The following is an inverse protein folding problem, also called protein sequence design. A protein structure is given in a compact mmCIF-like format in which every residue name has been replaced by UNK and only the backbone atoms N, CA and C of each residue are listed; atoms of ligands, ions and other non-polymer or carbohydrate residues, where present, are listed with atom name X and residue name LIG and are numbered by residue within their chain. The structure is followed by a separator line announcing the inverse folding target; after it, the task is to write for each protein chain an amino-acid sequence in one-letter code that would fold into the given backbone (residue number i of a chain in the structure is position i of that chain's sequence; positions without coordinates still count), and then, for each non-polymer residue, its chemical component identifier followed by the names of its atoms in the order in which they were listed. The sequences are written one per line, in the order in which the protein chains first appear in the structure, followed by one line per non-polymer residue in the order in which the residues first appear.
data_IF_664241315709
#
_entry.id   IF_664241315709
#
_cell.length_a   1.000
_cell.length_b   1.000
_cell.length_c   1.000
_cell.angle_alpha   90.00
_cell.angle_beta   90.00
_cell.angle_gamma   90.00
#
_symmetry.space_group_name_H-M   'P 1'
#
loop_
_entity.id
_entity.type
_entity.pdbx_description
1 polymer ?
#
# COMPACT_ATOMS: atom_id res chain seq x y z
N UNK A 1 18.60 9.37 23.13
CA UNK A 1 18.75 9.17 21.79
C UNK A 1 17.19 8.51 21.75
N UNK A 2 16.32 9.35 20.52
CA UNK A 2 15.02 8.73 20.39
C UNK A 2 15.08 7.48 19.63
N UNK A 3 14.11 6.34 20.03
CA UNK A 3 14.19 4.95 19.46
C UNK A 3 13.87 5.26 18.17
N UNK A 4 13.99 4.63 16.91
CA UNK A 4 13.45 4.70 15.63
C UNK A 4 12.20 4.30 15.33
N UNK A 5 11.21 5.04 14.85
CA UNK A 5 10.14 4.52 15.12
C UNK A 5 9.70 3.12 14.31
N UNK A 6 8.52 2.19 15.01
CA UNK A 6 8.07 1.26 14.65
C UNK A 6 7.44 1.05 13.37
N UNK A 7 8.03 0.53 12.68
CA UNK A 7 8.11 0.53 10.48
C UNK A 7 6.73 -1.00 10.77
N UNK A 8 5.43 -0.68 10.43
CA UNK A 8 4.13 -1.81 9.89
C UNK A 8 4.20 -1.68 8.46
N UNK A 9 4.08 -2.30 7.71
CA UNK A 9 4.23 -2.60 5.99
C UNK A 9 3.10 -3.84 6.20
N UNK A 10 1.87 -3.24 5.41
CA UNK A 10 0.59 -4.26 5.19
C UNK A 10 0.60 -4.44 3.47
N UNK A 11 0.59 -5.85 3.03
CA UNK A 11 -0.04 -6.10 1.82
C UNK A 11 -1.71 -6.33 2.33
N UNK A 12 -2.27 -5.65 1.26
CA UNK A 12 -4.14 -5.00 1.34
C UNK A 12 -4.46 -6.02 0.73
N UNK A 13 -5.54 -6.25 1.12
CA UNK A 13 -6.32 -7.55 0.25
C UNK A 13 -7.91 -6.41 -0.38
N UNK A 14 -7.96 -6.44 -1.33
CA UNK A 14 -8.88 -6.23 -1.73
C UNK A 14 -10.54 -7.15 -1.60
N UNK A 15 -10.54 -8.47 -1.21
CA UNK A 15 -11.63 -9.27 -1.11
C UNK A 15 -12.67 -9.03 -0.30
N UNK A 16 -13.49 -9.25 -0.95
CA UNK A 16 -14.89 -9.05 -0.33
C UNK A 16 -15.20 -9.88 0.83
N UNK A 17 -14.26 -11.44 0.60
CA UNK A 17 -14.46 -12.56 2.00
C UNK A 17 -13.16 -13.00 2.08
N UNK A 18 -13.07 -13.46 3.54
CA UNK A 18 -11.66 -14.08 3.77
C UNK A 18 -10.73 -13.33 3.79
N UNK A 19 -10.75 -11.52 4.32
CA UNK A 19 -9.81 -10.69 3.88
C UNK A 19 -8.70 -11.35 4.91
N UNK A 20 -9.33 -11.55 6.12
CA UNK A 20 -8.44 -12.43 7.06
C UNK A 20 -7.13 -13.46 6.54
N UNK A 21 -7.47 -13.73 5.46
CA UNK A 21 -6.41 -14.74 4.81
C UNK A 21 -5.34 -14.32 4.16
N UNK A 22 -5.56 -13.38 3.19
CA UNK A 22 -5.07 -12.30 2.21
C UNK A 22 -4.43 -10.88 2.57
N UNK A 23 -4.81 -10.57 4.16
CA UNK A 23 -4.22 -9.54 4.61
C UNK A 23 -2.88 -9.81 5.37
N UNK A 24 -1.48 -9.56 4.90
CA UNK A 24 -1.01 -9.50 5.46
C UNK A 24 0.11 -8.21 6.35
N UNK A 25 0.40 -8.24 7.39
CA UNK A 25 0.74 -7.06 8.21
C UNK A 25 2.49 -7.88 8.89
N UNK A 26 3.22 -6.92 8.37
CA UNK A 26 4.80 -6.95 8.98
C UNK A 26 5.44 -6.07 9.65
N UNK A 27 5.98 -6.26 11.11
CA UNK A 27 6.68 -5.25 11.66
C UNK A 27 7.59 -5.07 11.88
N UNK A 28 8.41 -4.40 12.05
CA UNK A 28 9.64 -3.83 12.11
C UNK A 28 10.15 -3.12 13.29
N UNK A 29 10.73 -3.65 14.85
CA UNK A 29 10.68 -2.83 15.98
C UNK A 29 12.34 -2.53 16.15
N UNK A 30 12.73 -1.78 15.94
CA UNK A 30 14.23 -1.82 16.76
C UNK A 30 15.29 -2.45 15.73
N UNK A 31 15.21 -2.38 14.51
CA UNK A 31 16.03 -2.96 13.89
C UNK A 31 15.66 -4.74 13.53
N UNK A 32 14.83 -5.22 14.05
CA UNK A 32 14.00 -6.15 14.56
C UNK A 32 12.86 -6.73 13.50
N UNK A 33 12.74 -7.52 12.77
CA UNK A 33 11.16 -8.19 12.85
C UNK A 33 10.66 -8.80 14.01
N UNK A 34 9.14 -8.05 14.44
CA UNK A 34 8.80 -8.70 15.35
C UNK A 34 7.68 -9.38 15.23
N UNK A 35 7.42 -9.34 14.41
CA UNK A 35 5.98 -10.21 13.31
C UNK A 35 5.84 -10.15 11.77
N UNK A 36 5.18 -11.08 11.73
CA UNK A 36 4.50 -11.17 10.29
C UNK A 36 3.38 -11.98 10.68
N UNK A 37 1.95 -11.71 10.17
CA UNK A 37 0.94 -12.39 10.53
C UNK A 37 -0.19 -11.94 9.91
N UNK A 38 -1.11 -12.61 9.35
CA UNK A 38 -2.49 -12.91 8.96
C UNK A 38 -3.57 -12.81 10.10
N UNK A 39 -4.82 -12.92 9.84
CA UNK A 39 -5.56 -13.45 10.61
C UNK A 39 -7.02 -11.72 11.17
N UNK A 40 -6.43 -10.74 10.55
CA UNK A 40 -7.37 -9.57 10.76
C UNK A 40 -8.12 -8.92 9.51
N UNK A 41 -9.44 -9.25 10.10
CA UNK A 41 -10.00 -8.52 8.55
C UNK A 41 -9.62 -6.96 8.30
N UNK A 42 -10.28 -5.93 7.52
CA UNK A 42 -9.70 -4.66 7.07
C UNK A 42 -10.44 -4.28 8.55
N UNK A 43 -11.56 -4.13 8.96
CA UNK A 43 -12.04 -3.70 10.15
C UNK A 43 -10.93 -3.85 12.16
N UNK A 44 -10.36 -5.56 11.75
CA UNK A 44 -9.88 -5.09 13.21
C UNK A 44 -8.64 -5.26 12.81
N UNK A 45 -7.98 -4.95 11.49
CA UNK A 45 -6.65 -4.15 11.05
C UNK A 45 -6.24 -2.50 11.63
N UNK A 46 -7.62 -2.10 10.90
CA UNK A 46 -7.00 -0.74 11.32
C UNK A 46 -7.42 -0.53 12.53
N UNK A 47 -8.28 -1.07 13.42
CA UNK A 47 -8.35 -1.01 14.82
C UNK A 47 -7.10 -1.53 15.78
N UNK A 48 -6.80 -2.12 15.16
CA UNK A 48 -5.28 -2.51 15.59
C UNK A 48 -4.06 -1.91 15.27
N UNK A 49 -4.31 -0.58 14.44
CA UNK A 49 -3.38 -0.04 13.85
C UNK A 49 -3.13 1.39 14.77
N UNK A 50 -5.11 1.38 15.13
CA UNK A 50 -4.76 2.51 15.88
C UNK A 50 -4.86 2.77 17.15
N UNK A 51 -4.55 1.43 17.99
CA UNK A 51 -4.21 0.98 19.08
C UNK A 51 -2.96 0.89 19.08
N UNK A 52 -1.62 0.69 18.27
CA UNK A 52 -0.60 0.58 18.43
C UNK A 52 -0.04 2.26 18.31
N UNK A 53 -0.80 2.93 18.02
CA UNK A 53 -0.58 4.46 17.42
C UNK A 53 -0.59 5.24 18.95
N UNK A 54 -2.11 4.91 19.71
CA UNK A 54 -1.99 5.46 20.90
C UNK A 54 -1.68 4.93 22.20
N UNK A 55 -0.61 3.75 21.95
CA UNK A 55 0.13 3.59 22.78
C UNK A 55 1.71 3.95 22.75
N UNK A 56 2.19 4.32 21.46
CA UNK A 56 3.21 4.56 20.99
C UNK A 56 3.17 5.19 19.59
N UNK A 57 3.00 6.90 19.16
CA UNK A 57 2.80 7.45 18.09
C UNK A 57 4.25 7.26 17.68
N UNK A 58 5.46 6.83 17.91
CA UNK A 58 6.47 6.66 16.95
C UNK A 58 6.20 5.78 15.89
N UNK A 59 5.62 5.43 15.35
CA UNK A 59 4.79 4.52 14.03
C UNK A 59 4.77 4.91 12.76
N UNK A 60 5.43 4.09 11.21
CA UNK A 60 5.48 5.00 10.30
C UNK A 60 4.45 3.23 9.58
N UNK A 61 3.08 3.62 9.09
CA UNK A 61 2.42 2.79 8.21
C UNK A 61 2.50 2.64 6.73
N UNK A 62 2.74 1.65 6.13
CA UNK A 62 3.03 1.12 5.07
C UNK A 62 1.83 0.46 4.54
N UNK A 63 0.60 1.26 3.49
CA UNK A 63 0.06 0.12 3.05
C UNK A 63 -0.47 0.03 1.12
N UNK A 64 -0.38 -0.97 0.82
CA UNK A 64 -0.45 -1.54 -0.51
C UNK A 64 -1.86 -1.67 -1.13
N UNK A 65 -2.10 -0.56 -1.00
CA UNK A 65 -3.11 0.05 -2.15
C UNK A 65 -3.27 1.68 -2.95
N UNK A 66 -3.69 2.33 -3.72
CA UNK A 66 -3.63 3.47 -4.11
C UNK A 66 -4.69 4.29 -3.46
N UNK A 67 -4.45 5.42 -3.00
CA UNK A 67 -5.02 6.14 -1.50
C UNK A 67 -5.96 7.57 -2.49
N UNK A 68 -5.88 7.14 -3.62
CA UNK A 68 -6.65 7.97 -4.53
C UNK A 68 -6.97 7.98 -6.00
N UNK A 69 -7.62 8.52 -6.91
CA UNK A 69 -7.98 8.19 -8.12
C UNK A 69 -7.45 9.72 -8.85
N UNK A 70 -7.49 9.37 -10.48
CA UNK A 70 -6.61 10.70 -10.76
C UNK A 70 -7.55 11.58 -10.80
N UNK A 71 -6.99 13.10 -10.86
CA UNK A 71 -7.72 14.12 -10.56
C UNK A 71 -8.90 14.06 -11.53
N UNK A 72 -9.24 14.48 -12.62
CA UNK A 72 -9.95 14.36 -13.59
C UNK A 72 -11.60 13.67 -12.99
N UNK A 73 -11.15 11.99 -12.23
CA UNK A 73 -12.16 11.87 -11.66
C UNK A 73 -13.14 12.86 -10.39
N UNK A 74 -12.02 13.19 -9.75
CA UNK A 74 -12.26 13.66 -8.37
C UNK A 74 -13.13 15.16 -8.96
N UNK A 75 -12.63 15.89 -9.96
CA UNK A 75 -13.28 16.98 -10.34
C UNK A 75 -14.53 16.50 -11.23
N UNK A 76 -14.73 15.08 -11.67
CA UNK A 76 -16.14 14.78 -12.27
C UNK A 76 -17.39 14.18 -11.26
N UNK A 77 -16.54 14.55 -10.12
CA UNK A 77 -17.62 13.80 -9.21
C UNK A 77 -17.48 15.49 -8.23
N UNK A 78 -17.19 16.40 -8.34
CA UNK A 78 -17.26 17.53 -7.76
C UNK A 78 -16.76 18.09 -6.53
N UNK A 79 -15.20 17.00 -6.23
CA UNK A 79 -14.83 16.99 -5.69
C UNK A 79 -13.52 17.64 -5.36
N UNK A 80 -12.84 18.58 -4.60
CA UNK A 80 -12.23 19.34 -4.23
C UNK A 80 -10.90 19.03 -3.81
N UNK A 81 -11.02 17.33 -3.10
CA UNK A 81 -9.79 16.98 -2.23
C UNK A 81 -9.60 15.19 -1.96
N UNK A 82 -8.87 14.66 -1.95
CA UNK A 82 -8.63 13.11 -1.53
C UNK A 82 -9.57 12.66 -0.36
N UNK A 83 -9.53 13.65 1.13
CA UNK A 83 -10.16 13.18 1.97
C UNK A 83 -12.41 13.13 1.55
N UNK A 84 -12.19 14.34 0.90
CA UNK A 84 -14.09 13.61 0.00
C UNK A 84 -14.15 12.39 -0.36
N UNK A 85 -13.31 12.41 -1.34
CA UNK A 85 -13.21 11.06 -2.23
C UNK A 85 -13.50 9.39 -1.39
N UNK A 86 -12.30 9.67 -0.51
CA UNK A 86 -12.56 8.97 1.03
C UNK A 86 -14.13 8.72 1.44
N UNK A 87 -14.57 9.81 1.68
CA UNK A 87 -16.30 9.46 1.91
C UNK A 87 -17.49 9.19 0.71
N UNK A 88 -16.81 9.79 -0.41
CA UNK A 88 -17.64 9.27 -1.18
C UNK A 88 -17.32 7.39 -1.36
N UNK A 89 -16.38 6.86 -1.30
CA UNK A 89 -15.86 5.41 -1.38
C UNK A 89 -16.59 4.89 -0.39
N UNK A 90 -16.78 5.56 0.85
CA UNK A 90 -17.61 4.85 1.66
C UNK A 90 -18.74 4.54 1.66
N UNK A 91 -18.97 5.27 1.15
CA UNK A 91 -20.97 5.21 0.50
C UNK A 91 -21.01 4.71 -0.87
N UNK A 92 -19.77 4.79 -1.95
CA UNK A 92 -20.56 3.76 -3.53
C UNK A 92 -19.35 3.14 -4.05
N UNK A 93 -17.98 2.84 -3.17
CA UNK A 93 -17.44 2.11 -3.69
C UNK A 93 -18.14 0.50 -3.84
N UNK A 94 -18.53 -0.03 -2.88
CA UNK A 94 -18.83 -1.65 -3.44
C UNK A 94 -20.17 -1.28 -4.34
N UNK A 95 -20.87 -0.35 -4.60
CA UNK A 95 -21.91 -0.09 -5.57
C UNK A 95 -21.30 -0.11 -7.16
N UNK A 96 -20.41 0.86 -7.24
CA UNK A 96 -19.10 0.84 -8.33
C UNK A 96 -18.43 -0.16 -8.63
N UNK A 97 -17.75 -1.04 -7.48
CA UNK A 97 -17.32 -2.73 -7.91
C UNK A 97 -18.56 -3.56 -8.32
N UNK A 98 -19.83 -3.09 -7.94
CA UNK A 98 -20.77 -4.38 -8.02
C UNK A 98 -21.35 -3.91 -9.47
N UNK A 99 -21.85 -2.68 -9.76
CA UNK A 99 -21.81 -2.29 -11.03
C UNK A 99 -20.50 -2.53 -12.35
N UNK A 100 -19.89 -2.20 -12.02
CA UNK A 100 -18.66 -2.05 -13.22
C UNK A 100 -18.70 -1.27 -14.37
N UNK A 101 -19.10 -0.53 -14.07
CA UNK A 101 -19.56 0.72 -15.03
C UNK A 101 -18.58 1.68 -15.19
N UNK A 102 -18.33 2.00 -16.71
CA UNK A 102 -17.53 3.36 -16.95
C UNK A 102 -17.53 4.19 -15.69
N UNK A 103 -16.26 4.40 -15.35
CA UNK A 103 -15.18 4.73 -15.67
C UNK A 103 -14.44 3.11 -15.30
N UNK A 104 -15.06 2.23 -14.38
CA UNK A 104 -14.38 0.78 -13.97
C UNK A 104 -14.71 0.34 -14.70
N UNK A 105 -13.43 -0.91 -15.34
CA UNK A 105 -13.55 -1.91 -15.77
C UNK A 105 -12.72 -3.47 -15.22
N UNK A 106 -13.11 -4.53 -15.83
CA UNK A 106 -12.13 -6.02 -15.88
C UNK A 106 -13.35 -7.14 -15.50
N UNK A 107 -14.47 -6.88 -15.26
CA UNK A 107 -15.08 -8.25 -15.17
C UNK A 107 -15.76 -8.60 -16.55
N UNK A 108 -16.38 -9.96 -16.03
CA UNK A 108 -16.32 -10.23 -17.44
C UNK A 108 -18.03 -9.42 -18.57
N UNK A 109 -17.71 -9.22 -19.55
CA UNK A 109 -18.68 -8.11 -20.56
C UNK A 109 -18.50 -7.01 -20.28
N UNK A 110 -16.84 -6.62 -19.36
CA UNK A 110 -16.56 -5.09 -19.54
C UNK A 110 -15.51 -4.88 -20.30
N UNK A 111 -15.33 -4.10 -21.11
CA UNK A 111 -13.62 -3.47 -21.53
C UNK A 111 -13.15 -2.49 -21.23
N UNK A 112 -12.02 -1.93 -21.22
CA UNK A 112 -10.92 -1.19 -21.14
C UNK A 112 -11.81 0.12 -21.90
N UNK A 113 -12.67 1.52 -20.80
CA UNK A 113 -13.14 2.49 -21.47
C UNK A 113 -11.99 3.22 -21.87
N UNK A 114 -12.28 4.17 -23.38
CA UNK A 114 -11.59 5.77 -23.34
C UNK A 114 -11.39 6.40 -22.07
N UNK A 115 -10.94 6.93 -20.93
CA UNK A 115 -10.58 7.87 -20.19
C UNK A 115 -10.10 9.33 -20.88
N UNK A 116 -10.20 10.13 -20.19
CA UNK A 116 -8.69 11.13 -19.76
C UNK A 116 -7.88 10.57 -19.21
N UNK A 117 -8.08 9.83 -18.26
CA UNK A 117 -6.36 9.80 -18.10
C UNK A 117 -7.19 8.22 -17.30
N UNK A 118 -5.66 7.53 -17.18
CA UNK A 118 -6.04 5.73 -16.74
C UNK A 118 -5.42 6.05 -15.65
N UNK A 119 -3.80 7.07 -15.30
CA UNK A 119 -3.41 6.66 -14.45
C UNK A 119 -2.79 7.73 -13.10
N UNK A 120 -2.92 8.01 -12.19
CA UNK A 120 -2.42 9.00 -11.58
C UNK A 120 -1.14 9.16 -11.90
N UNK A 121 -0.26 10.85 -11.80
CA UNK A 121 0.65 11.05 -11.47
C UNK A 121 1.48 10.19 -10.94
N UNK A 122 1.10 9.86 -9.60
CA UNK A 122 1.89 8.54 -8.76
C UNK A 122 2.12 7.48 -9.26
N UNK A 123 1.49 7.05 -9.84
CA UNK A 123 1.34 5.76 -10.87
C UNK A 123 2.46 5.88 -12.33
N UNK A 124 2.62 7.01 -12.54
CA UNK A 124 3.09 7.06 -13.63
C UNK A 124 4.98 7.34 -13.33
N UNK A 125 5.07 8.16 -11.91
CA UNK A 125 6.46 8.23 -11.36
C UNK A 125 6.82 6.68 -10.73
N UNK A 126 5.76 5.86 -10.49
CA UNK A 126 6.70 4.39 -10.02
C UNK A 126 7.66 3.97 -11.50
N UNK A 127 9.22 3.73 -10.92
CA UNK A 127 9.82 3.24 -12.36
C UNK A 127 9.59 1.97 -12.57
N UNK A 128 9.57 1.26 -13.62
CA UNK A 128 9.52 -0.65 -14.42
C UNK A 128 10.41 -0.97 -13.43
N UNK A 129 9.92 -2.15 -12.87
CA UNK A 129 10.27 -3.21 -12.51
C UNK A 129 10.19 -4.55 -13.75
N UNK A 130 11.29 -4.87 -13.86
CA UNK A 130 10.76 -6.07 -14.71
C UNK A 130 10.03 -5.82 -15.83
N UNK A 131 9.66 -5.44 -16.39
CA UNK A 131 8.58 -4.40 -17.54
C UNK A 131 7.24 -4.22 -16.29
N UNK A 132 6.96 -4.37 -15.29
CA UNK A 132 6.12 -4.73 -14.02
C UNK A 132 6.00 -2.90 -13.85
N UNK A 133 4.82 -2.57 -14.23
CA UNK A 133 4.43 -1.12 -13.88
C UNK A 133 2.99 -1.25 -12.87
N UNK A 134 2.49 -0.36 -12.01
CA UNK A 134 1.38 -0.29 -11.00
C UNK A 134 0.42 -0.50 -12.47
N UNK A 135 -0.79 -0.93 -12.49
CA UNK A 135 -2.04 -0.84 -12.98
C UNK A 135 -3.17 0.22 -12.65
N UNK A 136 -4.01 0.63 -13.50
CA UNK A 136 -4.97 1.74 -13.63
C UNK A 136 -5.81 1.12 -12.47
N UNK A 137 -6.44 2.06 -11.32
CA UNK A 137 -7.28 2.21 -10.17
C UNK A 137 -8.70 1.74 -10.65
N UNK A 138 -8.91 2.08 -11.94
CA UNK A 138 -10.28 1.90 -12.60
C UNK A 138 -10.30 -0.06 -12.98
N UNK A 139 -9.31 -0.55 -13.37
CA UNK A 139 -9.26 -1.76 -13.72
C UNK A 139 -9.56 -2.91 -11.96
N UNK A 140 -11.12 -3.04 -12.19
CA UNK A 140 -11.06 -3.69 -10.62
C UNK A 140 -11.49 -5.20 -10.65
N UNK A 141 -11.04 -5.76 -11.96
CA UNK A 141 -10.90 -7.41 -11.79
C UNK A 141 -10.44 -7.80 -12.34
N UNK A 142 -9.76 -9.08 -13.03
CA UNK A 142 -8.65 -9.56 -13.79
C UNK A 142 -7.26 -9.60 -12.92
N UNK A 143 -6.22 -10.03 -13.39
CA UNK A 143 -5.25 -10.35 -12.81
C UNK A 143 -4.10 -9.05 -12.79
N UNK A 144 -4.00 -9.16 -11.58
CA UNK A 144 -3.19 -7.70 -10.94
C UNK A 144 -3.62 -6.47 -10.83
N UNK A 145 -5.12 -7.08 -10.48
CA UNK A 145 -5.81 -5.52 -10.16
C UNK A 145 -5.56 -5.03 -8.75
N UNK A 146 -5.56 -3.47 -8.82
CA UNK A 146 -5.56 -2.99 -7.96
C UNK A 146 -6.40 -2.27 -7.14
N UNK A 147 -7.72 -2.08 -8.12
CA UNK A 147 -9.05 -0.93 -7.70
C UNK A 147 -9.75 -1.55 -7.21
N UNK A 148 -9.89 -3.16 -6.62
CA UNK A 148 -11.03 -3.25 -5.73
C UNK A 148 -10.35 -3.06 -4.29
N UNK A 149 -9.24 -3.35 -4.03
CA UNK A 149 -8.44 -2.92 -3.08
C UNK A 149 -8.24 -1.83 -2.84
N UNK A 150 -8.06 -1.06 -3.57
CA UNK A 150 -7.68 0.41 -3.26
C UNK A 150 -9.12 1.28 -2.94
N UNK A 151 -10.47 0.97 -3.92
CA UNK A 151 -11.40 1.60 -3.54
C UNK A 151 -12.42 0.61 -2.04
N UNK A 152 -11.33 0.22 -1.41
CA UNK A 152 -12.43 -0.92 -0.13
C UNK A 152 -11.34 -0.19 0.98
N UNK A 153 -9.94 0.34 0.58
CA UNK A 153 -8.95 0.93 1.54
C UNK A 153 -9.25 2.37 1.65
N UNK A 154 -9.61 3.22 0.54
CA UNK A 154 -10.39 4.54 0.90
C UNK A 154 -10.89 4.76 2.38
N UNK A 155 -11.80 4.10 2.23
CA UNK A 155 -12.47 4.82 3.70
C UNK A 155 -11.84 4.37 4.85
N UNK A 156 -10.56 3.29 5.15
CA UNK A 156 -10.45 2.99 5.86
C UNK A 156 -9.04 4.51 6.20
N UNK A 157 -8.94 4.52 5.10
CA UNK A 157 -7.79 6.25 5.26
C UNK A 157 -7.95 7.13 6.02
N UNK A 158 -9.54 7.50 5.37
CA UNK A 158 -10.36 8.64 6.87
C UNK A 158 -10.25 8.20 7.99
N UNK A 159 -10.64 6.54 8.37
CA UNK A 159 -10.66 6.35 10.08
C UNK A 159 -9.32 6.63 11.16
N UNK A 160 -8.04 6.13 9.78
CA UNK A 160 -6.53 6.36 10.46
C UNK A 160 -6.55 8.16 10.60
N UNK A 161 -7.12 8.78 9.78
CA UNK A 161 -6.70 10.17 9.46
C UNK A 161 -7.50 10.60 10.82
N UNK A 162 -8.62 10.38 11.02
CA UNK A 162 -9.57 10.84 12.05
C UNK A 162 -9.39 10.35 13.34
N UNK A 163 -8.27 9.51 13.21
CA UNK A 163 -7.74 8.57 14.88
C UNK A 163 -5.94 9.32 14.77
N UNK A 164 -5.76 10.51 14.32
CA UNK A 164 -4.76 11.31 14.69
C UNK A 164 -3.19 10.87 13.78
N UNK A 165 -3.58 9.89 12.71
CA UNK A 165 -2.26 9.85 11.62
C UNK A 165 -2.44 10.68 10.53
N UNK A 166 -0.95 11.16 10.18
CA UNK A 166 -1.20 12.02 9.16
C UNK A 166 -0.76 10.93 7.74
N UNK A 167 -1.96 11.42 6.99
CA UNK A 167 -1.69 10.51 5.80
C UNK A 167 -0.82 11.18 4.72
N UNK A 168 0.11 10.91 4.03
CA UNK A 168 0.60 11.14 3.13
C UNK A 168 0.69 11.43 1.81
N UNK A 169 0.84 12.35 0.65
CA UNK A 169 0.90 13.32 1.52
C UNK A 169 -0.07 14.54 1.27
N UNK A 170 -1.53 14.16 1.84
CA UNK A 170 -2.60 14.55 2.25
C UNK A 170 -2.18 15.47 3.51
N UNK A 171 -2.05 15.48 3.65
CA UNK A 171 -1.71 15.82 5.66
C UNK A 171 0.13 15.78 5.37
N UNK A 172 0.55 17.76 5.60
CA UNK A 172 1.80 17.48 6.26
C UNK A 172 2.52 16.37 7.10
N UNK A 173 3.36 15.36 6.75
CA UNK A 173 4.48 14.72 7.31
C UNK A 173 4.33 14.77 8.77
N UNK A 174 3.98 14.05 8.96
CA UNK A 174 4.17 13.79 11.52
C UNK A 174 3.73 12.41 11.39
N UNK A 175 4.58 12.08 12.70
CA UNK A 175 3.99 10.60 12.99
C UNK A 175 2.48 11.02 14.34
N UNK A 176 1.82 10.30 14.31
CA UNK A 176 1.97 8.41 13.78
C UNK A 176 1.61 8.89 12.18
N UNK A 177 2.65 8.28 11.16
CA UNK A 177 2.04 8.68 9.71
C UNK A 177 2.10 7.02 8.81
N UNK A 178 1.66 7.32 8.02
CA UNK A 178 0.62 6.33 6.46
C UNK A 178 0.99 6.80 5.27
N UNK A 179 1.64 6.18 4.65
CA UNK A 179 2.16 6.39 3.33
C UNK A 179 1.85 4.95 2.45
N UNK A 180 1.37 5.11 1.47
CA UNK A 180 1.13 4.51 0.31
C UNK A 180 2.53 4.22 -0.67
N UNK A 181 2.78 2.63 -0.74
CA UNK A 181 3.48 1.53 -0.71
C UNK A 181 3.11 1.00 -2.07
N UNK A 182 3.96 0.59 -3.08
CA UNK A 182 4.08 -0.27 -3.89
C UNK A 182 5.07 -1.27 -3.86
N UNK A 183 5.12 -2.58 -3.51
CA UNK A 183 5.60 -3.72 -2.96
C UNK A 183 7.08 -4.05 -3.82
N UNK A 184 6.02 -4.12 -5.00
CA UNK A 184 7.52 -4.50 -6.57
C UNK A 184 8.15 -3.91 -6.75
N UNK A 185 8.62 -2.59 -6.05
CA UNK A 185 9.77 -1.54 -6.11
C UNK A 185 10.48 -2.01 -5.16
N UNK A 186 9.71 -2.54 -3.63
CA UNK A 186 10.81 -2.90 -2.72
C UNK A 186 11.20 -3.96 -2.73
N UNK A 187 10.89 -4.91 -3.03
CA UNK A 187 11.50 -6.33 -3.51
C UNK A 187 11.83 -6.34 -4.85
N UNK A 188 12.39 -5.63 -5.78
CA UNK A 188 13.02 -5.94 -6.62
C UNK A 188 12.78 -6.80 -7.83
N UNK A 189 13.34 -7.15 -8.68
CA UNK A 189 13.07 -8.65 -9.45
C UNK A 189 12.78 -10.11 -8.79
N UNK A 190 12.25 -10.20 -8.72
CA UNK A 190 11.88 -12.50 -8.54
C UNK A 190 10.81 -12.75 -9.00
N UNK A 191 10.65 -13.91 -9.39
CA UNK A 191 9.96 -14.90 -9.61
C UNK A 191 8.63 -15.29 -8.40
N UNK A 192 7.88 -14.27 -8.28
CA UNK A 192 7.55 -14.96 -6.81
C UNK A 192 7.02 -15.78 -6.28
N UNK A 193 6.19 -16.44 -7.86
CA UNK A 193 5.21 -17.88 -7.96
C UNK A 193 6.17 -19.16 -6.84
N UNK A 194 7.75 -19.23 -6.91
CA UNK A 194 8.17 -20.27 -6.29
C UNK A 194 8.44 -19.72 -5.08
N UNK A 195 8.18 -20.44 -3.84
CA UNK A 195 8.43 -20.52 -2.75
C UNK A 195 10.16 -20.66 -2.08
N UNK A 196 10.68 -21.57 -3.43
CA UNK A 196 11.94 -21.63 -3.10
C UNK A 196 13.08 -20.20 -3.76
N UNK A 197 12.35 -19.86 -4.76
CA UNK A 197 13.03 -18.56 -4.90
C UNK A 197 12.68 -17.42 -4.18
N UNK A 198 11.55 -17.11 -3.38
CA UNK A 198 11.51 -16.69 -2.29
C UNK A 198 12.57 -16.77 -0.69
N UNK A 199 12.57 -17.97 -0.65
CA UNK A 199 13.45 -18.94 0.39
C UNK A 199 14.84 -17.92 -0.40
N UNK A 200 15.30 -18.52 -0.93
CA UNK A 200 16.48 -17.87 -2.03
C UNK A 200 16.66 -16.57 -1.80
N UNK A 201 16.17 -16.05 -2.23
CA UNK A 201 16.32 -14.38 -1.89
C UNK A 201 16.07 -13.92 -0.66
N UNK A 202 15.01 -14.24 0.56
CA UNK A 202 15.16 -14.09 1.55
C UNK A 202 16.68 -14.23 1.97
N UNK A 203 17.20 -15.38 2.13
CA UNK A 203 18.78 -16.07 2.47
C UNK A 203 19.67 -14.96 1.76
N UNK A 204 20.07 -14.81 1.00
CA UNK A 204 20.98 -13.32 0.34
C UNK A 204 20.25 -12.24 0.67
N UNK A 205 19.35 -11.58 0.49
CA UNK A 205 18.71 -10.25 1.21
C UNK A 205 18.99 -9.93 2.18
N UNK A 206 18.35 -10.91 3.29
CA UNK A 206 17.96 -10.76 4.78
C UNK A 206 18.79 -11.55 5.46
N UNK A 207 20.20 -12.35 5.60
CA UNK A 207 20.48 -13.26 6.29
C UNK A 207 20.22 -13.32 7.23
N UNK A 208 20.56 -12.71 7.94
CA UNK A 208 19.84 -12.44 9.56
C UNK A 208 18.63 -12.31 9.79
N UNK A 209 17.62 -12.97 9.41
CA UNK A 209 16.20 -12.59 9.58
C UNK A 209 15.90 -14.02 10.00
N UNK A 210 15.20 -14.37 10.98
CA UNK A 210 14.93 -15.32 11.93
C UNK A 210 14.57 -16.54 11.25
N UNK A 211 14.31 -17.79 11.35
CA UNK A 211 13.94 -18.89 10.61
C UNK A 211 12.86 -19.45 10.55
N UNK A 212 11.68 -18.35 11.10
CA UNK A 212 10.58 -19.03 10.98
C UNK A 212 9.91 -17.72 10.36
N UNK A 213 10.31 -16.46 10.67
CA UNK A 213 9.98 -15.36 9.49
C UNK A 213 10.58 -15.82 8.16
N UNK A 214 11.63 -16.34 7.66
CA UNK A 214 11.69 -17.30 6.78
C UNK A 214 10.88 -18.08 6.01
N UNK A 215 10.53 -18.89 6.67
CA UNK A 215 9.62 -19.95 6.13
C UNK A 215 8.03 -18.88 6.12
N UNK A 216 7.82 -18.60 7.15
CA UNK A 216 5.98 -17.65 6.83
C UNK A 216 6.43 -16.99 5.05
N UNK A 217 7.21 -15.73 5.23
CA UNK A 217 7.22 -15.24 4.14
C UNK A 217 7.48 -16.07 2.76
N UNK A 218 8.14 -17.51 2.65
CA UNK A 218 8.30 -17.88 2.08
C UNK A 218 6.78 -18.76 1.55
N UNK A 219 5.62 -18.88 2.43
CA UNK A 219 4.56 -19.42 2.30
C UNK A 219 3.42 -18.56 1.06
N UNK A 220 3.23 -16.93 1.00
CA UNK A 220 2.58 -16.62 -0.02
C UNK A 220 3.52 -15.43 -0.92
N UNK A 221 3.03 -14.81 -1.78
CA UNK A 221 3.47 -13.50 -2.37
C UNK A 221 3.38 -12.37 -1.48
N UNK A 222 2.19 -12.16 -0.56
CA UNK A 222 1.39 -11.16 0.17
C UNK A 222 2.18 -11.50 1.17
N UNK A 223 2.33 -12.16 1.73
CA UNK A 223 3.88 -12.38 2.65
C UNK A 223 4.95 -12.22 3.04
N UNK A 224 5.38 -12.54 2.33
CA UNK A 224 6.77 -11.97 1.20
C UNK A 224 6.94 -10.07 0.67
N UNK A 225 5.62 -9.87 0.37
CA UNK A 225 5.74 -8.14 0.17
C UNK A 225 5.41 -7.81 1.13
N UNK A 226 4.66 -8.03 1.96
CA UNK A 226 4.42 -7.74 3.58
C UNK A 226 5.97 -7.20 4.44
N UNK A 227 6.59 -8.57 4.30
CA UNK A 227 7.64 -8.89 5.06
C UNK A 227 8.88 -7.59 4.37
N UNK A 228 9.55 -8.02 3.12
CA UNK A 228 9.98 -6.95 2.68
C UNK A 228 10.12 -5.81 2.02
N UNK A 229 8.32 -5.34 2.41
CA UNK A 229 8.17 -3.82 2.29
C UNK A 229 8.88 -3.16 4.11
N UNK A 230 8.26 -3.72 4.82
CA UNK A 230 8.46 -2.83 6.13
C UNK A 230 10.15 -3.09 6.34
N UNK A 231 10.58 -4.17 6.08
CA UNK A 231 11.90 -4.39 6.18
C UNK A 231 12.81 -3.18 5.23
N UNK A 232 12.62 -3.03 3.75
CA UNK A 232 13.14 -1.84 2.97
C UNK A 232 12.79 -0.38 3.67
N UNK A 233 11.47 -0.03 4.01
CA UNK A 233 10.82 0.83 4.92
C UNK A 233 11.69 0.91 5.87
N UNK A 234 11.83 -0.13 7.06
CA UNK A 234 12.88 0.25 8.18
C UNK A 234 14.38 0.82 7.79
N UNK A 235 15.00 0.09 6.89
CA UNK A 235 16.45 0.83 6.17
C UNK A 235 16.17 1.79 5.51
N UNK A 236 15.46 2.64 5.35
CA UNK A 236 15.26 3.97 5.12
C UNK A 236 14.12 4.68 5.64
N UNK A 237 14.28 4.70 7.42
CA UNK A 237 13.13 5.51 8.27
C UNK A 237 13.89 7.03 8.21
N UNK A 238 15.19 7.08 8.00
CA UNK A 238 15.18 8.21 8.10
C UNK A 238 14.90 9.40 6.37
N UNK A 239 14.83 8.43 5.62
CA UNK A 239 14.04 9.21 4.24
C UNK A 239 12.39 9.29 4.46
N UNK A 240 11.68 8.32 5.64
CA UNK A 240 10.53 8.56 5.67
C UNK A 240 9.95 9.80 6.87
N UNK A 241 11.18 9.59 7.93
CA UNK A 241 10.69 10.85 8.76
C UNK A 241 11.37 12.49 8.38
N UNK A 242 12.19 12.32 7.11
CA UNK A 242 12.19 13.12 6.42
C UNK A 242 11.22 13.29 4.56
N UNK A 243 10.38 12.98 4.75
CA UNK A 243 8.88 13.03 3.39
C UNK A 243 8.63 14.65 3.20
N UNK A 244 9.01 15.11 1.92
CA UNK A 244 8.33 16.42 2.00
C UNK A 244 7.02 16.47 2.40
N UNK A 245 6.52 17.76 2.13
CA UNK A 245 4.94 18.07 1.89
C UNK A 245 4.81 17.74 0.65
N UNK A 246 3.07 17.80 -0.05
CA UNK A 246 2.86 18.00 -1.50
C UNK A 246 3.83 18.80 -1.61
N UNK A 247 4.08 18.53 -3.57
CA UNK A 247 4.68 19.34 -4.31
C UNK A 247 3.95 20.39 -5.10
N UNK A 248 2.62 20.21 -5.16
CA UNK A 248 1.29 20.90 -5.68
C UNK A 248 0.14 20.41 -4.87
N UNK A 249 -1.02 21.29 -5.85
CA UNK A 249 -2.16 20.60 -5.57
C UNK A 249 -2.76 19.16 -6.43
N UNK A 250 -2.23 18.83 -7.53
CA UNK A 250 -2.70 17.48 -7.71
C UNK A 250 -2.00 16.53 -6.95
N UNK A 251 -0.84 16.43 -6.19
CA UNK A 251 -0.38 15.51 -5.25
C UNK A 251 -1.60 15.57 -4.12
N UNK A 252 -2.00 16.65 -3.48
CA UNK A 252 -2.88 16.63 -2.86
C UNK A 252 -4.52 15.95 -3.32
N UNK A 253 -4.60 15.69 -4.71
CA UNK A 253 -6.05 15.24 -5.29
C UNK A 253 -5.37 13.57 -5.54
N UNK A 254 -4.47 13.46 -6.14
CA UNK A 254 -3.89 12.25 -6.78
C UNK A 254 -3.37 11.10 -5.93
N UNK A 255 -2.57 11.78 -4.84
CA UNK A 255 -1.50 11.23 -3.59
C UNK A 255 -0.01 10.94 -4.49
N UNK A 256 0.40 10.40 -3.64
CA UNK A 256 1.93 9.85 -3.99
C UNK A 256 2.62 8.63 -3.70
N UNK A 257 3.56 7.77 -4.20
CA UNK A 257 3.51 6.27 -3.67
C UNK A 257 4.96 6.51 -3.18
N UNK A 258 5.51 6.29 -2.43
CA UNK A 258 6.68 6.56 -1.43
C UNK A 258 7.80 5.35 -2.52
N UNK A 259 8.57 5.85 -2.89
CA UNK A 259 10.02 5.79 -3.63
C UNK A 259 10.94 5.95 -2.95
N UNK A 260 11.88 5.06 -2.85
CA UNK A 260 13.09 5.06 -2.14
C UNK A 260 14.29 5.74 -3.19
N UNK A 261 14.51 6.53 -2.93
CA UNK A 261 16.07 7.47 -3.66
C UNK A 261 16.70 6.33 -3.90
N UNK A 262 16.88 5.36 -3.66
CA UNK A 262 18.40 4.38 -3.59
C UNK A 262 17.64 3.12 -4.18
N UNK A 263 16.20 2.96 -5.34
CA UNK A 263 16.05 1.31 -5.37
C UNK A 263 17.10 0.06 -4.67
N UNK A 264 16.56 -0.73 -4.31
CA UNK A 264 17.20 -2.08 -4.30
C UNK A 264 17.80 -2.58 -5.17
N UNK A 265 19.16 -3.41 -4.65
CA UNK A 265 19.56 -3.96 -5.64
C UNK A 265 19.40 -4.77 -6.36
N UNK A 266 19.50 -4.92 -7.86
CA UNK A 266 18.87 -6.41 -8.75
C UNK A 266 19.39 -7.65 -8.10
N UNK A 267 19.31 -8.45 -7.65
CA UNK A 267 18.94 -9.29 -7.76
C UNK A 267 19.60 -10.17 -8.92
N UNK A 268 20.73 -10.01 -9.03
CA UNK A 268 21.56 -11.01 -9.90
C UNK A 268 21.10 -12.68 -10.14
#
# INVERSE_FOLDING_TARGET
MSEAPRIIAIDWSGSIAGSERTIYLAEVNNGHVTALERGRNRERLIAHLIDVARRDPEVIVGLDFAFSLPQWFLESKQLSSAPELWELAAREAEDWLNRCQPPFWGRPGTTRPSLPEHFRRADLEVPSVSGVRPKSIFQIAGAGTVGTGSLRGMPELRRLRQAGFAIWPFDPPRLPLVIEIYPRILTGQITKSSPEARAAYLSKRVPDLAADFRVRAATSDDAFDALLSAIEMAARVDELISLPTARDAQDLKEGRIWIPRTLPARSN
#
